data_IF_165460584626
#
_entry.id   IF_165460584626
#
_cell.length_a   1.000
_cell.length_b   1.000
_cell.length_c   1.000
_cell.angle_alpha   90.00
_cell.angle_beta   90.00
_cell.angle_gamma   90.00
#
_symmetry.space_group_name_H-M   'P 1'
#
loop_
_entity.id
_entity.type
_entity.pdbx_description
1 polymer ?
#
# COMPACT_ATOMS: atom_id res chain seq x y z
N UNK A 1 -5.87 20.64 11.04
CA UNK A 1 -5.68 18.91 11.83
C UNK A 1 -6.92 18.27 12.02
N UNK A 2 -6.74 16.92 11.38
CA UNK A 2 -7.73 16.05 11.54
C UNK A 2 -7.36 15.16 12.67
N UNK A 3 -8.31 14.53 13.90
CA UNK A 3 -7.80 13.78 14.63
C UNK A 3 -8.83 12.78 14.38
N UNK A 4 -8.80 11.47 13.92
CA UNK A 4 -9.80 10.61 13.90
C UNK A 4 -9.58 9.56 15.54
N UNK A 5 -10.83 8.99 15.51
CA UNK A 5 -10.38 8.32 16.71
C UNK A 5 -11.99 7.17 16.65
N UNK A 6 -11.85 6.33 17.16
CA UNK A 6 -12.72 5.09 16.57
C UNK A 6 -14.06 5.15 17.21
N UNK A 7 -13.95 5.37 18.44
CA UNK A 7 -15.21 5.39 19.26
C UNK A 7 -15.45 7.24 19.81
N UNK A 8 -16.90 7.38 19.77
CA UNK A 8 -17.78 8.56 19.73
C UNK A 8 -17.25 8.62 21.06
N UNK A 9 -17.68 8.18 22.00
CA UNK A 9 -17.51 8.26 23.39
C UNK A 9 -16.05 8.70 24.17
N UNK A 10 -14.96 8.62 23.52
CA UNK A 10 -13.54 9.24 24.16
C UNK A 10 -13.55 10.36 23.38
N UNK A 11 -14.56 10.98 21.77
CA UNK A 11 -13.93 12.02 22.15
C UNK A 11 -13.53 13.54 22.78
N UNK A 12 -15.28 13.97 23.40
CA UNK A 12 -14.97 14.40 24.80
C UNK A 12 -14.02 14.51 25.91
N UNK A 13 -13.27 13.47 26.11
CA UNK A 13 -12.41 12.97 26.77
C UNK A 13 -11.24 13.35 25.86
N UNK A 14 -10.63 13.37 24.95
CA UNK A 14 -9.92 13.82 24.01
C UNK A 14 -9.70 15.53 23.57
N UNK A 15 -11.41 15.71 23.43
CA UNK A 15 -11.32 16.96 23.30
C UNK A 15 -10.57 18.03 24.82
N UNK A 16 -11.18 17.93 26.15
CA UNK A 16 -10.53 18.20 26.93
C UNK A 16 -9.32 18.09 27.57
N UNK A 17 -8.92 16.85 26.90
CA UNK A 17 -7.38 16.41 26.97
C UNK A 17 -6.35 18.05 25.76
N UNK A 18 -6.78 17.72 24.50
CA UNK A 18 -6.11 18.80 23.65
C UNK A 18 -6.07 19.52 24.16
N UNK A 19 -7.41 20.40 24.43
CA UNK A 19 -7.85 22.18 25.44
C UNK A 19 -6.71 22.24 26.93
N UNK A 20 -6.47 21.16 27.39
CA UNK A 20 -5.59 20.75 28.81
C UNK A 20 -4.31 21.49 28.76
N UNK A 21 -4.01 21.00 27.37
CA UNK A 21 -2.64 20.53 27.08
C UNK A 21 -2.59 21.87 25.79
N UNK A 22 -2.82 22.61 25.34
CA UNK A 22 -2.70 23.61 24.32
C UNK A 22 -4.29 24.33 24.46
N UNK A 23 -4.13 25.08 25.21
CA UNK A 23 -5.36 25.69 25.82
C UNK A 23 -5.81 26.75 24.89
N UNK A 24 -4.69 27.38 23.85
CA UNK A 24 -5.51 28.00 22.86
C UNK A 24 -5.84 27.41 21.48
N UNK A 25 -6.00 26.22 21.66
CA UNK A 25 -6.35 25.05 20.35
C UNK A 25 -7.86 25.36 20.48
N UNK A 26 -8.47 25.86 19.38
CA UNK A 26 -10.08 25.58 19.00
C UNK A 26 -10.27 24.42 18.24
N UNK A 27 -10.54 23.65 19.01
CA UNK A 27 -11.22 22.10 18.75
C UNK A 27 -12.69 21.97 18.61
N UNK A 28 -13.46 21.46 17.35
CA UNK A 28 -14.51 20.79 17.07
C UNK A 28 -14.88 19.66 17.31
N UNK A 29 -16.07 19.27 17.70
CA UNK A 29 -16.45 17.37 17.07
C UNK A 29 -16.83 17.04 16.08
N UNK A 30 -17.40 16.40 15.27
CA UNK A 30 -17.46 15.71 14.63
C UNK A 30 -17.85 14.45 14.30
N UNK A 31 -19.43 14.04 14.41
CA UNK A 31 -19.33 12.41 14.30
C UNK A 31 -21.02 11.89 13.29
N UNK A 32 -21.09 10.68 12.83
CA UNK A 32 -22.28 10.39 12.20
C UNK A 32 -23.43 9.96 12.68
N UNK A 33 -23.25 10.54 13.80
CA UNK A 33 -24.84 10.28 14.71
C UNK A 33 -24.97 11.62 15.14
N UNK A 34 -24.90 13.09 14.57
CA UNK A 34 -24.80 14.09 14.68
C UNK A 34 -26.12 14.61 13.69
N UNK A 35 -26.83 15.33 13.51
CA UNK A 35 -27.66 15.90 12.81
C UNK A 35 -27.06 16.60 11.77
N UNK A 36 -27.44 16.16 10.29
CA UNK A 36 -26.73 16.31 9.03
C UNK A 36 -26.33 17.96 9.14
N UNK A 37 -27.26 19.28 9.66
CA UNK A 37 -27.01 20.42 9.29
C UNK A 37 -26.32 21.08 10.19
N UNK A 38 -26.20 20.39 11.39
CA UNK A 38 -25.04 21.11 12.40
C UNK A 38 -23.66 20.20 12.17
N UNK A 39 -23.77 19.19 11.48
CA UNK A 39 -22.13 18.17 11.38
C UNK A 39 -21.47 19.13 9.53
N UNK A 40 -22.56 19.57 8.81
CA UNK A 40 -22.07 20.24 7.63
C UNK A 40 -21.58 21.85 8.28
N UNK A 41 -22.22 22.35 8.92
CA UNK A 41 -21.74 23.58 9.84
C UNK A 41 -20.25 23.57 10.19
N UNK A 42 -19.99 22.76 11.03
CA UNK A 42 -18.70 22.28 11.59
C UNK A 42 -17.94 21.88 10.56
N UNK A 43 -18.01 21.28 9.42
CA UNK A 43 -17.05 21.07 8.37
C UNK A 43 -16.68 22.37 7.76
N UNK A 44 -17.96 23.34 7.51
CA UNK A 44 -17.62 24.31 7.42
C UNK A 44 -17.12 25.74 7.65
N UNK A 45 -17.35 25.61 9.07
CA UNK A 45 -16.50 26.69 10.32
C UNK A 45 -14.75 25.91 10.07
N UNK A 46 -14.53 24.75 10.10
CA UNK A 46 -13.39 24.22 10.26
C UNK A 46 -12.69 24.87 9.01
N UNK A 47 -13.30 24.47 7.72
CA UNK A 47 -13.19 24.92 6.36
C UNK A 47 -12.27 26.31 6.39
N UNK A 48 -13.58 26.99 7.08
CA UNK A 48 -13.07 28.59 6.67
C UNK A 48 -12.10 29.01 8.08
N UNK A 49 -11.36 28.05 8.62
CA UNK A 49 -10.13 28.14 10.24
C UNK A 49 -10.59 28.95 11.36
N UNK A 50 -12.10 28.42 11.64
CA UNK A 50 -12.70 28.63 12.75
C UNK A 50 -11.95 27.88 13.83
N UNK A 51 -11.58 26.82 13.52
CA UNK A 51 -11.27 25.42 14.28
C UNK A 51 -10.12 25.17 13.87
N UNK A 52 -9.05 24.36 14.74
CA UNK A 52 -7.49 24.54 14.22
C UNK A 52 -7.91 22.41 14.53
N UNK A 53 -8.04 22.09 14.88
CA UNK A 53 -8.94 20.58 15.16
C UNK A 53 -10.04 20.24 14.86
N UNK A 54 -10.10 18.93 14.22
CA UNK A 54 -11.48 18.61 14.11
C UNK A 54 -11.06 17.31 14.23
N UNK A 55 -11.86 16.74 15.15
CA UNK A 55 -12.30 15.71 16.25
C UNK A 55 -13.34 14.60 15.93
N UNK A 56 -13.14 13.68 14.87
CA UNK A 56 -13.99 13.08 14.07
C UNK A 56 -14.04 11.64 14.55
N UNK A 57 -14.89 10.67 14.12
CA UNK A 57 -15.30 9.83 13.87
C UNK A 57 -14.58 9.26 12.28
N UNK A 58 -14.86 7.95 11.72
CA UNK A 58 -14.98 7.74 10.00
C UNK A 58 -15.70 8.32 9.54
N UNK A 59 -16.72 9.53 9.66
CA UNK A 59 -17.15 10.17 9.01
C UNK A 59 -16.24 11.28 7.87
N UNK A 60 -14.75 11.23 8.40
CA UNK A 60 -13.84 11.76 7.14
C UNK A 60 -14.14 10.46 6.23
N UNK A 61 -14.04 9.32 6.02
CA UNK A 61 -13.72 8.80 4.85
C UNK A 61 -14.81 8.74 4.13
N UNK A 62 -16.10 9.26 4.27
CA UNK A 62 -17.13 9.69 3.37
C UNK A 62 -16.98 10.90 2.37
N UNK A 63 -16.52 11.14 1.40
CA UNK A 63 -16.45 12.10 0.25
C UNK A 63 -16.03 13.59 0.79
N UNK A 64 -15.77 13.76 1.98
CA UNK A 64 -15.43 15.41 2.12
C UNK A 64 -14.02 15.74 2.06
N UNK A 65 -14.28 16.78 0.95
CA UNK A 65 -12.69 17.43 0.59
C UNK A 65 -12.76 18.54 1.25
N UNK A 66 -11.18 18.77 1.91
CA UNK A 66 -11.08 19.99 2.91
C UNK A 66 -9.66 19.86 1.98
N UNK A 67 -9.41 20.87 1.05
CA UNK A 67 -7.25 21.26 1.13
C UNK A 67 -6.57 22.29 2.09
N UNK A 68 -7.50 22.16 3.33
CA UNK A 68 -6.57 23.34 4.02
C UNK A 68 -6.15 22.12 5.40
N UNK A 69 -6.84 21.20 5.10
CA UNK A 69 -5.94 19.95 6.17
C UNK A 69 -4.78 19.16 5.63
N UNK A 70 -3.76 19.69 6.28
CA UNK A 70 -2.12 19.12 5.62
C UNK A 70 -1.78 17.82 6.88
N UNK A 71 -2.47 17.86 7.67
CA UNK A 71 -2.20 16.72 9.06
C UNK A 71 -3.50 16.03 9.25
N UNK A 72 -3.18 14.70 9.66
CA UNK A 72 -4.04 13.68 10.18
C UNK A 72 -3.46 12.87 11.15
N UNK A 73 -4.09 12.75 12.35
CA UNK A 73 -3.59 12.09 13.40
C UNK A 73 -4.78 10.81 13.99
N UNK A 74 -4.64 9.57 13.35
CA UNK A 74 -5.22 8.53 13.67
C UNK A 74 -5.11 7.83 15.02
N UNK A 75 -5.58 8.03 15.92
CA UNK A 75 -5.80 7.31 17.45
C UNK A 75 -6.43 5.51 17.24
N UNK A 76 -5.69 4.99 17.86
CA UNK A 76 -6.00 3.63 17.96
C UNK A 76 -5.72 3.18 16.85
N UNK A 77 -5.17 3.33 15.94
CA UNK A 77 -4.76 2.87 14.43
C UNK A 77 -4.82 1.72 14.32
N UNK A 78 -4.15 0.62 15.26
CA UNK A 78 -4.58 -0.91 15.05
C UNK A 78 -6.40 -1.18 15.17
N UNK A 79 -6.98 -0.47 15.21
CA UNK A 79 -7.78 -0.98 15.11
C UNK A 79 -8.82 -0.44 13.85
N UNK A 80 -8.09 -0.20 12.50
CA UNK A 80 -8.60 -0.08 11.42
C UNK A 80 -8.14 -0.92 10.74
N UNK A 81 -9.06 -0.97 9.58
CA UNK A 81 -8.50 -2.20 8.74
C UNK A 81 -7.78 -1.14 7.88
N UNK A 82 -7.22 -1.67 6.91
CA UNK A 82 -5.75 -1.25 5.79
C UNK A 82 -6.64 -0.22 4.78
N UNK A 83 -7.93 -0.67 4.03
CA UNK A 83 -8.50 0.26 3.49
C UNK A 83 -9.19 1.54 4.08
N UNK A 84 -9.34 1.39 4.82
CA UNK A 84 -9.91 2.76 5.90
C UNK A 84 -8.88 3.63 6.43
N UNK A 85 -7.80 2.92 6.90
CA UNK A 85 -6.31 3.79 7.09
C UNK A 85 -5.67 4.55 5.64
N UNK A 86 -6.01 3.79 4.65
CA UNK A 86 -5.81 4.45 3.11
C UNK A 86 -6.12 5.27 3.01
N UNK A 87 -7.82 5.49 2.74
CA UNK A 87 -8.39 6.41 2.68
C UNK A 87 -8.21 7.59 3.41
N UNK A 88 -8.45 7.33 5.11
CA UNK A 88 -8.38 8.33 5.43
C UNK A 88 -6.99 9.21 5.10
N UNK A 89 -5.87 8.12 5.11
CA UNK A 89 -4.52 8.94 4.66
C UNK A 89 -4.90 9.79 3.54
N UNK A 90 -5.41 9.57 2.79
CA UNK A 90 -5.62 10.35 1.11
C UNK A 90 -6.62 11.20 1.46
N UNK A 91 -7.04 11.66 2.81
CA UNK A 91 -7.66 13.30 3.26
C UNK A 91 -6.64 14.40 3.13
N UNK A 92 -5.57 14.09 3.19
CA UNK A 92 -4.64 15.13 3.61
C UNK A 92 -3.83 14.80 2.56
N UNK A 93 -2.94 16.24 1.99
CA UNK A 93 -1.92 15.98 0.62
C UNK A 93 -2.88 16.56 -0.36
N UNK A 94 -3.87 16.89 -0.33
CA UNK A 94 -4.64 17.88 -1.39
C UNK A 94 -4.08 18.91 -1.94
N UNK A 95 -3.27 19.37 -1.43
CA UNK A 95 -2.99 20.83 -2.19
C UNK A 95 -1.32 20.85 -2.54
N UNK A 96 -0.49 21.62 -2.65
CA UNK A 96 1.06 21.70 -3.10
C UNK A 96 1.74 21.67 -1.47
N UNK A 97 1.03 21.76 -0.59
CA UNK A 97 1.69 21.48 0.55
C UNK A 97 1.95 20.08 1.18
N UNK A 98 2.93 20.21 1.28
CA UNK A 98 3.29 18.89 2.19
C UNK A 98 2.87 18.37 3.08
N UNK A 99 1.44 16.52 3.08
CA UNK A 99 1.33 16.65 4.13
C UNK A 99 1.58 15.42 5.62
N UNK A 100 1.03 15.48 6.31
CA UNK A 100 1.32 14.26 7.50
C UNK A 100 0.28 13.65 7.96
N UNK A 101 0.75 12.25 8.17
CA UNK A 101 0.16 11.53 8.65
C UNK A 101 0.65 10.52 9.75
N UNK A 102 -0.24 10.82 10.91
CA UNK A 102 0.46 9.65 12.36
C UNK A 102 -0.41 8.82 12.89
N UNK A 103 -0.08 7.65 12.71
CA UNK A 103 -0.80 6.38 13.50
C UNK A 103 -0.16 6.36 14.53
N UNK A 104 -1.26 6.92 15.69
CA UNK A 104 -0.91 6.26 17.13
C UNK A 104 -1.14 5.10 17.70
N UNK A 105 -0.39 4.10 17.98
CA UNK A 105 -0.83 2.57 18.48
C UNK A 105 -0.24 2.44 19.41
N UNK A 106 -0.38 1.27 20.01
CA UNK A 106 0.40 1.10 21.20
C UNK A 106 1.62 0.26 20.84
N UNK A 107 2.88 -0.05 21.60
CA UNK A 107 3.94 -0.88 21.16
C UNK A 107 3.43 -1.58 19.98
N UNK A 108 5.08 -2.37 19.30
CA UNK A 108 4.39 -3.23 18.55
C UNK A 108 4.55 -4.42 18.61
N UNK A 109 5.51 -4.18 19.98
CA UNK A 109 4.99 -5.98 20.93
C UNK A 109 3.86 -6.02 21.21
N UNK A 110 2.65 -5.25 21.44
CA UNK A 110 1.50 -5.88 22.72
C UNK A 110 0.42 -5.69 20.94
N UNK A 111 1.15 -5.28 19.80
CA UNK A 111 -0.47 -5.56 18.69
C UNK A 111 -0.04 -7.23 17.98
N UNK A 112 -1.84 -7.08 18.03
CA UNK A 112 -1.63 -8.51 17.10
C UNK A 112 -1.18 -8.89 15.88
N UNK A 113 -0.60 -10.14 15.06
CA UNK A 113 0.24 -9.99 14.02
C UNK A 113 -0.47 -9.43 12.50
N UNK A 114 -1.57 -9.12 12.64
CA UNK A 114 -2.22 -8.83 11.34
C UNK A 114 -2.34 -7.30 11.64
N UNK A 115 -2.82 -6.70 12.83
CA UNK A 115 -2.26 -5.25 13.21
C UNK A 115 -1.17 -4.54 12.85
N UNK A 116 0.33 -5.62 12.96
CA UNK A 116 0.91 -5.37 12.96
C UNK A 116 2.10 -5.12 11.20
N UNK A 117 1.04 -6.21 10.97
CA UNK A 117 1.05 -5.96 8.93
C UNK A 117 0.46 -4.65 8.29
N UNK A 118 -1.03 -4.71 8.82
CA UNK A 118 -1.35 -3.39 8.45
C UNK A 118 -0.86 -2.29 8.67
N UNK A 119 -0.17 -1.90 9.55
CA UNK A 119 0.80 -0.49 9.80
C UNK A 119 1.49 -0.55 9.41
N UNK A 120 2.36 -1.87 8.78
CA UNK A 120 3.93 -1.61 8.20
C UNK A 120 3.24 -1.56 6.39
N UNK A 121 2.44 -2.21 6.60
CA UNK A 121 1.86 -1.72 4.83
C UNK A 121 1.50 -0.48 4.65
N UNK A 122 0.76 0.18 5.35
CA UNK A 122 0.39 1.95 5.31
C UNK A 122 1.74 2.36 5.07
N UNK A 123 2.79 2.41 5.94
CA UNK A 123 3.97 2.65 6.27
C UNK A 123 4.79 2.57 5.22
N UNK A 124 4.82 1.61 4.63
CA UNK A 124 5.76 1.04 3.33
C UNK A 124 5.61 1.22 2.27
N UNK A 125 3.19 1.73 1.66
CA UNK A 125 3.14 2.02 0.82
C UNK A 125 2.69 3.31 0.36
N UNK A 126 3.85 4.81 0.88
CA UNK A 126 3.42 5.62 1.12
C UNK A 126 3.03 6.30 -0.14
N UNK A 127 3.80 6.44 -1.30
CA UNK A 127 3.89 6.55 -2.76
C UNK A 127 2.11 6.76 -3.36
N UNK A 128 2.49 8.21 -3.78
CA UNK A 128 1.05 8.07 -4.84
C UNK A 128 1.26 7.07 -6.14
N UNK A 129 -0.31 6.01 -6.09
CA UNK A 129 -0.58 4.77 -6.52
C UNK A 129 -0.47 3.76 -6.22
N UNK A 130 0.00 3.94 -4.70
CA UNK A 130 0.32 2.92 -4.11
C UNK A 130 -1.08 2.04 -4.11
N UNK A 131 -2.58 2.07 -4.13
CA UNK A 131 -3.55 1.74 -3.70
C UNK A 131 -4.02 0.37 -4.18
N UNK A 132 -2.99 0.37 -5.44
CA UNK A 132 -3.22 -1.16 -5.74
C UNK A 132 -2.83 -1.88 -4.71
N UNK A 133 -1.16 -1.82 -4.45
CA UNK A 133 -0.49 -2.74 -3.80
C UNK A 133 -0.97 -2.84 -2.24
N UNK A 134 -1.37 -1.42 -1.71
CA UNK A 134 -2.50 -1.65 -0.25
C UNK A 134 -3.91 -2.71 -0.53
N UNK A 135 -4.44 -2.44 -1.39
CA UNK A 135 -5.50 -3.42 -2.04
C UNK A 135 -5.08 -5.04 -2.07
N UNK A 136 -4.23 -5.42 -2.68
CA UNK A 136 -2.84 -6.71 -2.55
C UNK A 136 -2.65 -7.30 -1.09
N UNK A 137 -2.07 -6.32 -0.27
CA UNK A 137 -1.89 -6.74 0.69
C UNK A 137 -2.83 -6.80 2.00
N UNK A 138 -4.01 -5.92 1.97
CA UNK A 138 -5.45 -6.28 2.31
C UNK A 138 -5.45 -7.64 2.19
N UNK A 139 -6.12 -7.91 0.92
CA UNK A 139 -6.81 -9.40 0.74
C UNK A 139 -5.44 -10.39 1.28
N UNK A 140 -4.13 -10.05 1.27
CA UNK A 140 -3.36 -11.32 1.53
C UNK A 140 -2.97 -11.12 3.36
N UNK A 141 -3.31 -10.20 4.40
CA UNK A 141 -3.71 -10.29 5.54
C UNK A 141 -5.24 -10.79 5.73
N UNK A 142 -6.51 -10.35 5.14
CA UNK A 142 -7.57 -11.06 5.22
C UNK A 142 -7.50 -12.16 4.83
N UNK A 143 -6.63 -12.91 4.06
CA UNK A 143 -6.75 -13.88 4.00
C UNK A 143 -8.13 -13.89 2.27
N UNK A 144 -7.60 -14.17 1.29
CA UNK A 144 -9.08 -14.27 -0.01
C UNK A 144 -10.06 -14.93 -0.13
N UNK A 145 -10.44 -15.83 0.78
CA UNK A 145 -11.26 -16.52 1.52
C UNK A 145 -12.62 -16.35 1.29
N UNK A 146 -12.89 -14.59 1.12
CA UNK A 146 -14.35 -14.36 0.61
C UNK A 146 -14.59 -14.21 -0.43
N UNK A 147 -13.55 -14.15 -1.26
CA UNK A 147 -13.65 -14.28 -2.86
C UNK A 147 -14.22 -15.81 -3.63
N UNK A 148 -13.28 -16.70 -3.21
CA UNK A 148 -13.53 -17.76 -3.61
C UNK A 148 -13.81 -18.81 -2.83
N UNK A 149 -14.82 -18.35 -2.11
CA UNK A 149 -14.94 -19.61 -0.73
C UNK A 149 -13.86 -20.24 0.59
N UNK A 150 -14.52 -20.59 1.62
CA UNK A 150 -13.90 -20.60 3.03
C UNK A 150 -12.82 -21.86 2.81
N UNK A 151 -12.91 -22.76 1.62
CA UNK A 151 -12.03 -23.74 2.07
C UNK A 151 -10.69 -23.66 1.30
N UNK A 152 -10.62 -22.14 0.24
CA UNK A 152 -9.57 -21.41 -0.30
C UNK A 152 -8.61 -20.46 0.59
N UNK A 153 -9.28 -20.11 1.89
CA UNK A 153 -8.61 -18.76 2.69
C UNK A 153 -6.89 -19.72 2.59
N UNK A 154 -7.08 -20.66 3.26
CA UNK A 154 -6.12 -21.18 4.24
C UNK A 154 -4.99 -21.37 2.59
N UNK A 155 -5.06 -21.58 2.08
CA UNK A 155 -3.59 -21.31 0.83
C UNK A 155 -3.27 -20.42 0.37
N UNK A 156 -3.93 -19.58 0.53
CA UNK A 156 -3.63 -17.87 -0.12
C UNK A 156 -2.74 -17.24 1.13
N UNK A 157 -3.19 -17.44 2.45
CA UNK A 157 -2.60 -17.28 3.59
C UNK A 157 -1.09 -17.50 3.86
N UNK A 158 -0.87 -19.13 3.25
CA UNK A 158 0.17 -19.96 3.08
C UNK A 158 1.09 -19.64 2.06
N UNK A 159 0.61 -19.39 0.93
CA UNK A 159 1.55 -19.34 -0.10
C UNK A 159 1.42 -17.85 -0.76
N UNK A 160 0.68 -17.23 -0.50
CA UNK A 160 0.77 -15.33 -0.59
C UNK A 160 0.23 -15.45 -1.91
N UNK A 161 0.05 -14.18 -1.77
CA UNK A 161 -1.65 -13.59 -2.84
C UNK A 161 -0.79 -14.20 -4.35
N UNK A 162 0.50 -13.36 -4.73
CA UNK A 162 1.41 -13.68 -6.47
C UNK A 162 1.69 -14.79 -6.24
N UNK A 163 1.85 -15.73 -5.19
CA UNK A 163 2.12 -17.42 -5.76
C UNK A 163 0.67 -17.57 -6.30
N UNK A 164 -0.64 -17.07 -5.49
CA UNK A 164 -1.61 -17.46 -5.27
C UNK A 164 -2.55 -17.09 -7.57
N UNK A 165 -1.59 -15.92 -7.32
CA UNK A 165 -2.31 -15.32 -8.97
C UNK A 165 -1.25 -16.44 -10.16
N UNK A 166 -0.06 -16.19 -9.74
CA UNK A 166 0.95 -17.45 -10.36
C UNK A 166 -0.14 -18.47 -11.29
N UNK A 167 -0.57 -19.53 -9.96
CA UNK A 167 -1.06 -20.61 -9.78
C UNK A 167 -2.26 -20.57 -10.34
N UNK A 168 -3.28 -19.41 -10.73
CA UNK A 168 -4.68 -19.41 -10.66
C UNK A 168 -4.45 -19.21 -12.91
N UNK A 169 -3.07 -18.11 -12.83
CA UNK A 169 -3.16 -17.61 -14.69
C UNK A 169 -2.82 -18.86 -15.20
N UNK A 170 -1.86 -19.94 -14.78
CA UNK A 170 -1.23 -21.38 -15.07
C UNK A 170 -2.57 -22.12 -15.47
N UNK A 171 -3.06 -22.22 -14.22
CA UNK A 171 -4.48 -22.90 -14.32
C UNK A 171 -5.67 -22.46 -15.67
N UNK A 172 -5.54 -21.55 -15.46
CA UNK A 172 -6.76 -20.66 -16.80
C UNK A 172 -6.09 -20.69 -17.94
N UNK A 173 -4.84 -21.07 -18.13
CA UNK A 173 -4.18 -21.26 -19.37
C UNK A 173 -4.45 -22.37 -20.02
N UNK A 174 -3.75 -23.37 -18.84
CA UNK A 174 -4.20 -24.59 -19.16
C UNK A 174 -5.92 -24.63 -19.40
N UNK A 175 -6.62 -24.79 -18.84
CA UNK A 175 -7.98 -24.85 -19.49
C UNK A 175 -8.44 -24.39 -20.26
N UNK A 176 -8.37 -23.13 -20.65
CA UNK A 176 -8.45 -22.40 -22.00
C UNK A 176 -8.18 -23.37 -23.07
N UNK A 177 -6.73 -23.81 -23.09
CA UNK A 177 -5.37 -24.57 -24.25
C UNK A 177 -6.19 -26.21 -24.48
N UNK A 178 -6.79 -26.71 -22.98
CA UNK A 178 -7.28 -28.06 -23.30
C UNK A 178 -9.27 -28.23 -22.96
N UNK A 179 -9.57 -27.64 -22.54
CA UNK A 179 -11.16 -28.14 -22.47
C UNK A 179 -11.83 -27.13 -23.35
N UNK A 180 -11.33 -25.47 -23.71
CA UNK A 180 -12.39 -24.68 -24.11
C UNK A 180 -11.31 -24.13 -25.26
N UNK A 181 -10.23 -24.75 -26.05
CA UNK A 181 -9.64 -24.53 -27.33
C UNK A 181 -10.42 -24.12 -28.45
N UNK A 182 -11.80 -24.97 -28.49
CA UNK A 182 -12.35 -24.40 -29.61
C UNK A 182 -13.50 -23.33 -29.51
N UNK A 183 -13.48 -22.74 -28.09
CA UNK A 183 -14.29 -21.26 -27.80
C UNK A 183 -13.51 -20.33 -27.48
N UNK A 184 -12.15 -20.79 -27.78
CA UNK A 184 -11.02 -19.14 -27.74
C UNK A 184 -10.30 -19.22 -28.96
N UNK A 185 -10.34 -20.44 -29.86
CA UNK A 185 -9.45 -20.48 -31.22
C UNK A 185 -9.14 -19.31 -31.71
N UNK A 186 -10.59 -18.05 -31.85
CA UNK A 186 -10.41 -17.06 -32.86
C UNK A 186 -9.29 -16.06 -31.85
N UNK A 187 -9.12 -15.80 -30.74
CA UNK A 187 -8.47 -15.06 -29.53
C UNK A 187 -7.22 -15.88 -29.52
N UNK A 188 -6.77 -16.49 -29.71
CA UNK A 188 -5.62 -17.06 -29.78
C UNK A 188 -4.82 -17.03 -31.27
N UNK A 189 -5.47 -16.95 -32.07
CA UNK A 189 -5.24 -16.54 -33.72
C UNK A 189 -4.55 -14.96 -33.27
N UNK A 190 -5.67 -14.13 -32.64
CA UNK A 190 -5.44 -13.13 -32.74
C UNK A 190 -4.71 -12.80 -32.35
N UNK A 191 -4.38 -12.78 -31.00
CA UNK A 191 -2.48 -12.70 -30.50
C UNK A 191 -1.76 -12.99 -31.29
N UNK A 192 -1.24 -13.72 -32.32
CA UNK A 192 -0.27 -14.17 -33.13
C UNK A 192 0.89 -15.40 -32.78
N UNK A 193 0.11 -15.64 -31.61
CA UNK A 193 0.46 -17.14 -31.07
C UNK A 193 0.36 -18.06 -32.10
N UNK A 194 1.53 -18.47 -33.01
CA UNK A 194 1.37 -19.54 -34.19
C UNK A 194 1.25 -20.89 -32.51
N UNK A 195 0.98 -21.66 -33.30
CA UNK A 195 1.16 -23.15 -32.86
C UNK A 195 2.11 -23.97 -32.92
N UNK A 196 2.93 -23.04 -31.75
CA UNK A 196 4.19 -23.91 -31.10
C UNK A 196 3.97 -24.68 -30.65
N UNK A 197 3.90 -26.07 -30.94
CA UNK A 197 3.31 -27.48 -30.53
C UNK A 197 4.05 -27.53 -29.51
N UNK A 198 3.30 -27.75 -28.54
CA UNK A 198 3.58 -27.93 -27.17
C UNK A 198 4.66 -28.63 -26.00
N UNK A 199 5.80 -28.53 -27.08
CA UNK A 199 7.07 -29.03 -26.21
C UNK A 199 8.36 -27.74 -26.17
N UNK A 200 8.56 -27.44 -24.61
CA UNK A 200 9.16 -26.27 -24.30
C UNK A 200 8.91 -25.14 -24.47
N UNK A 201 7.88 -24.60 -23.68
CA UNK A 201 8.04 -22.89 -23.01
C UNK A 201 8.50 -22.77 -21.52
N UNK A 202 9.67 -22.34 -21.17
CA UNK A 202 9.87 -22.55 -19.82
C UNK A 202 9.04 -21.08 -19.47
N UNK A 203 8.33 -21.05 -18.74
CA UNK A 203 7.50 -19.92 -18.07
C UNK A 203 8.66 -19.57 -17.19
N UNK A 204 9.31 -19.41 -16.55
CA UNK A 204 10.28 -19.30 -15.85
C UNK A 204 12.00 -20.37 -15.72
N UNK A 205 12.59 -19.30 -16.13
CA UNK A 205 14.20 -20.06 -16.34
C UNK A 205 15.07 -19.34 -14.87
N UNK A 206 15.62 -20.12 -14.28
CA UNK A 206 16.26 -20.08 -12.61
C UNK A 206 18.05 -20.10 -13.57
N UNK A 207 18.46 -19.43 -13.26
CA UNK A 207 19.89 -19.00 -14.03
C UNK A 207 20.32 -19.45 -12.26
N UNK A 208 21.44 -20.81 -12.06
CA UNK A 208 22.35 -20.82 -10.56
C UNK A 208 23.95 -20.29 -11.29
N UNK A 209 24.45 -19.44 -10.55
CA UNK A 209 25.83 -19.51 -10.80
C UNK A 209 26.59 -19.11 -9.39
N UNK A 210 27.83 -19.47 -10.10
CA UNK A 210 29.22 -19.04 -8.89
C UNK A 210 29.65 -17.37 -9.06
N UNK A 211 29.37 -17.08 -9.68
CA UNK A 211 29.04 -15.62 -9.59
C UNK A 211 28.77 -15.01 -8.44
N UNK A 212 29.28 -14.34 -7.49
CA UNK A 212 29.26 -12.88 -6.69
C UNK A 212 28.36 -11.81 -7.23
N UNK A 213 26.87 -12.40 -7.55
CA UNK A 213 25.89 -11.27 -7.73
C UNK A 213 25.30 -10.78 -6.98
N UNK A 214 26.36 -9.36 -6.26
CA UNK A 214 25.55 -8.44 -5.40
C UNK A 214 25.99 -7.32 -5.23
N UNK A 215 25.70 -6.31 -4.82
CA UNK A 215 25.62 -4.81 -4.73
C UNK A 215 26.42 -5.18 -3.01
N UNK A 216 27.83 -4.89 -3.15
CA UNK A 216 28.39 -4.79 -1.64
C UNK A 216 28.04 -3.80 -1.25
N UNK A 217 27.77 -4.56 0.64
CA UNK A 217 28.12 -3.26 1.95
C UNK A 217 28.75 -1.95 1.65
N UNK A 218 29.74 -2.32 1.45
CA UNK A 218 30.58 -1.13 1.12
C UNK A 218 30.34 0.07 0.30
N UNK A 219 29.51 -0.74 -1.08
CA UNK A 219 28.98 0.55 -1.99
C UNK A 219 27.76 0.91 -1.82
N UNK A 220 27.02 0.03 -0.92
CA UNK A 220 25.61 0.81 -0.77
C UNK A 220 25.16 -0.32 1.03
N UNK A 221 25.86 1.12 1.63
CA UNK A 221 25.30 0.19 3.06
C UNK A 221 24.23 0.15 3.81
N UNK A 222 23.06 0.75 3.15
CA UNK A 222 21.47 0.56 3.51
C UNK A 222 21.07 -0.91 2.76
N UNK A 223 20.24 -2.09 3.89
CA UNK A 223 19.77 -3.08 3.33
C UNK A 223 18.47 -2.68 2.26
N UNK A 224 18.14 -1.77 3.00
CA UNK A 224 16.66 -1.39 2.62
C UNK A 224 17.07 -0.74 0.93
N UNK A 225 18.07 0.10 0.76
CA UNK A 225 17.91 0.62 -0.34
C UNK A 225 18.80 -0.34 -1.57
N UNK A 226 19.63 -1.22 -1.01
CA UNK A 226 20.26 -2.00 -1.99
C UNK A 226 18.69 -2.96 -2.42
N UNK A 227 17.73 -3.87 -1.65
CA UNK A 227 16.34 -4.03 -1.79
C UNK A 227 15.61 -3.37 -3.09
N UNK A 228 15.96 -2.28 -2.55
CA UNK A 228 14.99 -1.26 -4.13
C UNK A 228 15.50 -1.39 -4.99
N UNK A 229 16.55 -1.37 -5.13
CA UNK A 229 17.46 -1.14 -6.48
C UNK A 229 17.44 -2.77 -7.08
N UNK A 230 17.25 -3.91 -6.34
CA UNK A 230 17.54 -5.01 -6.90
C UNK A 230 16.13 -5.39 -7.64
N UNK A 231 15.16 -4.69 -6.86
CA UNK A 231 13.69 -4.53 -7.60
C UNK A 231 13.71 -3.56 -8.82
N UNK A 232 14.56 -2.52 -8.52
CA UNK A 232 14.42 -2.10 -10.14
C UNK A 232 15.32 -2.45 -10.75
N UNK A 233 15.80 -3.20 -10.56
CA UNK A 233 17.25 -3.85 -11.90
C UNK A 233 15.90 -5.10 -12.09
N UNK A 234 15.50 -5.73 -11.56
CA UNK A 234 14.57 -6.85 -12.16
C UNK A 234 13.30 -6.52 -12.71
N UNK A 235 13.12 -5.43 -13.04
CA UNK A 235 11.82 -4.45 -13.39
C UNK A 235 12.71 -4.26 -15.08
N UNK A 236 13.93 -4.00 -15.58
CA UNK A 236 14.30 -3.44 -16.07
C UNK A 236 14.34 -4.44 -17.76
N UNK A 237 13.56 -3.79 -18.80
CA UNK A 237 13.53 -4.99 -19.49
C UNK A 237 14.32 -4.71 -21.31
N UNK A 238 14.87 -3.56 -20.90
CA UNK A 238 15.49 -3.16 -21.89
C UNK A 238 16.74 -2.45 -21.72
N UNK A 239 17.88 -3.18 -22.62
CA UNK A 239 19.16 -2.13 -22.36
C UNK A 239 19.83 -0.79 -22.22
N UNK A 240 18.83 0.00 -22.81
CA UNK A 240 18.75 1.15 -22.99
C UNK A 240 18.28 1.78 -21.26
N UNK A 241 17.35 1.37 -20.36
CA UNK A 241 16.79 1.16 -19.46
C UNK A 241 18.02 0.53 -18.33
N UNK A 242 18.73 -0.04 -18.45
CA UNK A 242 19.75 -0.86 -17.78
C UNK A 242 21.32 0.11 -17.96
N UNK A 243 21.64 0.53 -18.90
CA UNK A 243 22.41 1.69 -19.18
C UNK A 243 22.08 3.14 -18.25
N UNK A 244 20.87 3.74 -18.22
CA UNK A 244 20.73 4.63 -17.13
C UNK A 244 20.49 4.40 -16.07
N UNK A 245 19.73 2.94 -15.56
CA UNK A 245 20.40 2.63 -13.98
C UNK A 245 21.76 2.63 -13.51
N UNK A 246 22.65 2.27 -14.31
CA UNK A 246 23.79 2.70 -14.12
C UNK A 246 24.35 3.67 -14.12
N UNK A 247 24.05 4.54 -15.12
CA UNK A 247 24.54 5.83 -14.58
C UNK A 247 23.97 6.49 -13.47
N UNK A 248 22.62 6.32 -12.98
CA UNK A 248 22.18 6.69 -11.79
C UNK A 248 23.29 6.38 -10.66
N UNK A 249 23.38 5.14 -10.50
CA UNK A 249 23.97 4.22 -9.75
C UNK A 249 25.38 5.26 -9.80
N UNK A 250 26.26 5.22 -10.55
CA UNK A 250 27.52 5.54 -10.89
C UNK A 250 27.14 7.33 -10.16
N UNK A 251 25.99 7.83 -10.17
CA UNK A 251 26.18 9.60 -9.84
C UNK A 251 26.07 9.50 -8.24
N UNK A 252 25.22 8.72 -7.83
CA UNK A 252 24.74 8.54 -6.74
C UNK A 252 25.84 8.01 -5.64
N UNK A 253 26.54 6.57 -5.92
CA UNK A 253 27.28 5.80 -4.98
C UNK A 253 28.91 5.72 -5.64
N UNK A 254 29.11 6.02 -6.86
CA UNK A 254 30.49 6.60 -7.61
C UNK A 254 30.36 5.36 -8.06
N UNK A 255 31.37 4.52 -8.90
CA UNK A 255 32.13 3.75 -9.73
C UNK A 255 31.30 2.10 -9.60
N UNK A 256 30.36 1.81 -10.29
CA UNK A 256 30.25 -0.17 -9.73
C UNK A 256 30.99 -0.87 -9.54
N UNK A 257 30.73 -1.22 -8.42
CA UNK A 257 31.97 -2.44 -8.46
C UNK A 257 31.84 -3.81 -9.67
N UNK A 258 32.94 -4.65 -9.63
CA UNK A 258 33.03 -5.19 -10.71
C UNK A 258 31.66 -6.66 -9.97
N UNK A 259 31.39 -6.82 -8.93
CA UNK A 259 30.35 -7.60 -8.50
C UNK A 259 28.91 -6.71 -8.89
N UNK A 260 28.73 -5.64 -9.18
CA UNK A 260 27.31 -5.57 -9.13
C UNK A 260 27.70 -4.98 -10.68
N UNK A 261 28.54 -5.07 -11.49
CA UNK A 261 28.24 -4.99 -13.15
C UNK A 261 28.20 -6.19 -13.26
N UNK A 262 28.62 -7.41 -12.86
CA UNK A 262 27.88 -8.82 -13.08
C UNK A 262 26.79 -9.60 -13.01
N UNK A 263 25.89 -8.44 -12.40
CA UNK A 263 24.66 -8.39 -11.53
C UNK A 263 23.83 -8.00 -12.89
#
# INVERSE_FOLDING_TARGET
VFFVNNRIQNLVELEAMIKRNIPDCRVCIGHGQMEPEKLEKIIFDFVNYDYDVLLATTIIESGIDIPNANTIIINQAQNFGLSDLHQMRGRVGRSNKKAFCYLLAPPLTSLTPEAKRRLQAIENFSDLGSGIHIAMQDLDIRGAGNMLGAEQSGFIADLGYETYQKILAEAVKELKEDEFADLYAEELQAAGEEKISGENFVDECQVESDLELLFPNEYIPSSSERMLLYRELDGLELDKDLLAFKARLEDRFGKVPPEGLEL
#
